data_IF_918339458678
#
_entry.id   IF_918339458678
#
_cell.length_a   1.000
_cell.length_b   1.000
_cell.length_c   1.000
_cell.angle_alpha   90.00
_cell.angle_beta   90.00
_cell.angle_gamma   90.00
#
_symmetry.space_group_name_H-M   'P 1'
#
loop_
_entity.id
_entity.type
_entity.pdbx_description
1 polymer ?
#
# COMPACT_ATOMS: atom_id res chain seq x y z
N UNK A 1 7.94 -16.24 58.91
CA UNK A 1 8.93 -17.41 58.99
C UNK A 1 10.02 -17.79 57.89
N UNK A 2 11.16 -17.87 58.62
CA UNK A 2 12.47 -17.97 57.49
C UNK A 2 11.81 -19.71 56.83
N UNK A 3 11.69 -19.60 55.54
CA UNK A 3 11.56 -21.11 54.91
C UNK A 3 12.94 -21.70 54.90
N UNK A 4 12.89 -23.29 55.45
CA UNK A 4 13.87 -24.14 55.66
C UNK A 4 13.54 -24.97 54.50
N UNK A 5 14.87 -25.44 53.64
CA UNK A 5 15.02 -26.27 52.70
C UNK A 5 15.45 -27.67 52.71
N UNK A 6 15.14 -28.85 52.26
CA UNK A 6 15.80 -30.16 52.41
C UNK A 6 17.15 -30.16 51.65
N UNK A 7 17.79 -31.48 52.43
CA UNK A 7 19.27 -31.41 51.97
C UNK A 7 19.15 -31.55 50.42
N UNK A 8 20.17 -30.45 50.02
CA UNK A 8 20.39 -30.39 48.61
C UNK A 8 19.42 -29.52 47.78
N UNK A 9 18.73 -28.84 48.22
CA UNK A 9 17.83 -27.36 48.08
C UNK A 9 18.54 -26.22 48.76
N UNK A 10 18.19 -25.32 47.63
CA UNK A 10 18.47 -23.72 48.21
C UNK A 10 17.24 -23.20 48.42
N UNK A 11 17.76 -22.35 48.91
CA UNK A 11 16.60 -21.06 48.77
C UNK A 11 16.65 -19.67 47.50
N UNK A 12 15.58 -20.19 46.55
CA UNK A 12 15.61 -19.28 45.81
C UNK A 12 14.25 -17.91 45.54
N UNK A 13 15.08 -17.41 45.02
CA UNK A 13 13.44 -16.15 44.69
C UNK A 13 12.72 -16.10 43.44
N UNK A 14 11.16 -16.82 44.03
CA UNK A 14 10.19 -16.85 42.38
C UNK A 14 9.80 -15.33 42.62
N UNK A 15 10.03 -14.71 41.39
CA UNK A 15 9.29 -13.38 41.13
C UNK A 15 7.96 -13.58 40.89
N UNK A 16 7.50 -13.04 41.33
CA UNK A 16 5.55 -12.84 41.62
C UNK A 16 5.16 -10.89 41.47
N UNK A 17 3.89 -11.18 40.87
CA UNK A 17 3.53 -9.28 40.72
C UNK A 17 1.99 -8.97 41.65
N UNK A 18 2.09 -8.45 42.69
CA UNK A 18 0.69 -7.74 43.28
C UNK A 18 0.60 -6.12 42.80
N UNK A 19 -0.52 -6.06 42.73
CA UNK A 19 -0.93 -4.28 42.63
C UNK A 19 -0.06 -3.92 41.48
N UNK A 20 0.72 -4.46 40.57
CA UNK A 20 1.60 -3.88 39.48
C UNK A 20 2.96 -4.11 40.16
N UNK A 21 3.06 -3.81 41.34
CA UNK A 21 4.77 -4.17 42.14
C UNK A 21 5.20 -5.21 41.82
N UNK A 22 6.05 -5.40 41.52
CA UNK A 22 7.62 -6.86 41.28
C UNK A 22 7.57 -6.77 43.09
N UNK A 23 7.20 -8.38 43.35
CA UNK A 23 7.43 -9.41 44.85
C UNK A 23 8.48 -10.49 44.45
N UNK A 24 9.27 -10.88 45.53
CA UNK A 24 10.21 -12.26 45.62
C UNK A 24 9.41 -12.66 46.29
N UNK A 25 9.34 -13.97 46.48
CA UNK A 25 8.89 -15.11 47.25
C UNK A 25 9.84 -15.93 47.38
N UNK A 26 10.08 -16.74 48.16
CA UNK A 26 11.08 -17.78 48.70
C UNK A 26 10.75 -19.27 48.40
N UNK A 27 11.26 -19.48 47.71
CA UNK A 27 11.03 -21.13 47.39
C UNK A 27 12.21 -21.76 47.05
N UNK A 28 11.94 -23.50 48.12
CA UNK A 28 13.29 -24.73 48.12
C UNK A 28 13.03 -24.87 46.40
N UNK A 29 13.97 -24.90 45.77
CA UNK A 29 14.60 -25.72 44.47
C UNK A 29 15.92 -26.31 44.21
N UNK A 30 16.41 -26.87 43.55
CA UNK A 30 17.83 -27.83 43.78
C UNK A 30 18.67 -27.15 43.01
N UNK A 31 19.76 -26.23 43.02
CA UNK A 31 20.78 -25.72 42.74
C UNK A 31 21.53 -26.12 41.46
N UNK A 32 21.47 -24.78 40.72
CA UNK A 32 21.68 -23.74 40.52
C UNK A 32 20.16 -23.30 40.33
N UNK A 33 19.82 -22.21 41.22
CA UNK A 33 18.25 -21.50 41.03
C UNK A 33 18.26 -21.10 39.73
N UNK A 34 16.79 -21.43 39.75
CA UNK A 34 16.73 -20.92 37.94
C UNK A 34 15.94 -19.57 38.07
N UNK A 35 15.46 -19.08 36.89
CA UNK A 35 14.44 -18.13 36.73
C UNK A 35 13.35 -18.15 37.31
N UNK A 36 12.64 -18.19 38.56
CA UNK A 36 11.16 -19.02 38.68
C UNK A 36 10.28 -17.66 38.81
N UNK A 37 9.18 -17.72 37.74
CA UNK A 37 8.13 -16.87 37.86
C UNK A 37 6.74 -17.76 38.31
N UNK A 38 5.56 -16.93 39.11
CA UNK A 38 4.88 -17.01 39.76
C UNK A 38 3.58 -17.22 38.97
N UNK A 39 3.47 -18.64 38.27
CA UNK A 39 2.01 -18.63 37.13
C UNK A 39 0.73 -18.01 37.25
N UNK A 40 0.52 -17.86 38.79
CA UNK A 40 -1.03 -16.89 39.16
C UNK A 40 -0.74 -15.58 38.05
N UNK A 41 0.50 -14.89 38.76
CA UNK A 41 0.63 -13.46 38.36
C UNK A 41 2.27 -13.05 37.70
N UNK A 42 2.73 -13.90 37.24
CA UNK A 42 3.78 -13.69 36.29
C UNK A 42 3.94 -14.80 35.11
N UNK A 43 4.68 -14.48 33.85
CA UNK A 43 5.00 -15.03 32.92
C UNK A 43 6.40 -15.43 32.61
N UNK A 44 6.87 -16.49 32.76
CA UNK A 44 8.43 -16.30 31.92
C UNK A 44 8.59 -15.78 30.57
N UNK A 45 9.33 -15.03 30.35
CA UNK A 45 9.87 -14.72 28.84
C UNK A 45 11.34 -14.78 28.85
N UNK A 46 11.63 -14.37 27.25
CA UNK A 46 13.48 -14.93 26.78
C UNK A 46 13.58 -13.76 26.80
N UNK A 47 14.70 -13.47 26.66
CA UNK A 47 15.34 -12.26 26.16
C UNK A 47 16.06 -12.29 25.08
N UNK A 48 16.55 -11.21 24.30
CA UNK A 48 17.55 -10.76 23.22
C UNK A 48 18.77 -12.38 23.10
N UNK A 49 19.35 -12.36 24.55
CA UNK A 49 20.70 -12.87 24.57
C UNK A 49 20.44 -14.43 25.08
N UNK A 50 19.03 -14.76 25.27
CA UNK A 50 18.64 -16.22 26.07
C UNK A 50 18.53 -15.97 27.65
N UNK A 51 18.41 -14.64 28.06
CA UNK A 51 18.34 -14.63 29.37
C UNK A 51 16.63 -14.66 30.07
N UNK A 52 16.60 -15.34 30.75
CA UNK A 52 15.09 -15.88 31.52
C UNK A 52 14.50 -14.32 32.16
N UNK A 53 13.60 -14.36 32.22
CA UNK A 53 13.16 -12.73 33.14
C UNK A 53 11.25 -12.97 33.30
N UNK A 54 10.94 -12.35 34.04
CA UNK A 54 9.36 -12.19 34.53
C UNK A 54 8.83 -11.29 34.34
N UNK A 55 7.75 -11.44 33.59
CA UNK A 55 6.76 -10.03 33.48
C UNK A 55 5.90 -10.70 34.14
N UNK A 56 4.78 -9.59 34.39
CA UNK A 56 3.28 -9.63 35.34
C UNK A 56 2.40 -10.06 33.48
N UNK A 57 1.55 -11.34 34.51
CA UNK A 57 0.61 -12.34 33.65
C UNK A 57 0.18 -11.88 32.41
N UNK A 58 -0.44 -9.83 32.75
CA UNK A 58 -1.23 -9.20 31.72
C UNK A 58 -0.44 -8.71 30.32
N UNK A 59 0.97 -8.58 30.80
CA UNK A 59 1.72 -8.38 29.99
C UNK A 59 2.19 -9.39 28.73
N UNK A 60 2.75 -8.96 27.62
CA UNK A 60 3.03 -10.20 26.62
C UNK A 60 4.67 -9.96 26.68
N UNK A 61 5.06 -11.21 26.73
CA UNK A 61 6.80 -11.41 26.58
C UNK A 61 6.96 -10.54 24.80
N UNK A 62 8.19 -9.73 25.31
CA UNK A 62 8.56 -9.25 23.67
C UNK A 62 9.32 -11.04 22.82
N UNK A 63 8.66 -9.89 21.79
CA UNK A 63 9.04 -11.18 20.38
C UNK A 63 10.13 -10.80 20.73
N UNK A 64 11.19 -11.93 20.50
CA UNK A 64 12.45 -12.44 20.25
C UNK A 64 12.67 -13.35 19.01
N UNK A 65 13.60 -12.64 18.00
CA UNK A 65 13.95 -13.54 16.93
C UNK A 65 14.88 -14.40 17.18
N UNK A 66 15.50 -15.88 16.29
CA UNK A 66 16.38 -16.13 16.66
C UNK A 66 16.95 -16.01 15.41
N UNK A 67 18.54 -16.47 15.53
CA UNK A 67 19.91 -16.34 14.57
C UNK A 67 19.04 -16.46 12.86
N UNK A 68 19.01 -15.64 12.17
CA UNK A 68 19.03 -15.82 10.72
C UNK A 68 17.33 -15.39 10.88
N UNK A 69 16.70 -15.05 11.73
CA UNK A 69 15.41 -14.79 11.42
C UNK A 69 15.52 -13.27 12.03
N UNK A 70 13.94 -12.38 11.35
CA UNK A 70 13.79 -10.70 11.68
C UNK A 70 12.09 -10.61 12.21
N UNK A 71 12.45 -9.79 12.79
CA UNK A 71 10.91 -9.11 12.96
C UNK A 71 10.63 -8.73 12.07
N UNK A 72 8.66 -8.81 11.89
CA UNK A 72 8.24 -8.65 10.46
C UNK A 72 6.90 -8.09 11.38
N UNK A 73 6.04 -6.90 10.62
CA UNK A 73 5.05 -6.67 11.53
C UNK A 73 3.77 -7.11 9.56
N UNK A 74 2.75 -7.92 10.50
CA UNK A 74 2.08 -8.50 9.32
C UNK A 74 0.81 -7.32 9.22
N UNK A 75 0.81 -7.14 8.57
CA UNK A 75 -0.89 -6.27 8.04
C UNK A 75 -1.58 -6.84 8.43
N UNK A 76 -2.74 -7.19 9.04
CA UNK A 76 -4.32 -8.00 9.34
C UNK A 76 -5.26 -7.79 8.91
N UNK A 77 -6.19 -7.92 8.16
CA UNK A 77 -7.50 -7.97 7.93
C UNK A 77 -8.52 -8.80 8.83
N UNK A 78 -9.79 -8.29 8.48
CA UNK A 78 -11.37 -8.98 8.50
C UNK A 78 -11.50 -9.24 7.22
N UNK A 79 -12.27 -10.13 7.56
CA UNK A 79 -13.10 -10.56 6.23
C UNK A 79 -14.10 -9.77 5.26
N UNK A 80 -13.97 -8.24 5.86
CA UNK A 80 -14.80 -7.40 4.73
C UNK A 80 -13.53 -6.50 4.59
N UNK A 81 -12.15 -6.71 4.86
CA UNK A 81 -11.14 -5.75 4.19
C UNK A 81 -10.99 -5.10 5.19
N UNK A 82 -11.70 -4.73 6.54
CA UNK A 82 -11.16 -3.66 7.31
C UNK A 82 -10.11 -3.89 8.18
N UNK A 83 -9.16 -2.71 8.39
CA UNK A 83 -7.35 -3.12 8.88
C UNK A 83 -7.84 -4.03 10.53
N UNK A 84 -7.33 -4.59 11.16
CA UNK A 84 -7.28 -5.35 12.36
C UNK A 84 -6.37 -4.98 13.17
N UNK A 85 -5.45 -5.52 14.20
CA UNK A 85 -3.94 -5.01 14.94
C UNK A 85 -3.27 -5.94 14.33
N UNK A 86 -2.14 -5.27 13.50
CA UNK A 86 -0.76 -6.13 13.42
C UNK A 86 -0.32 -6.87 14.24
N UNK A 87 -0.05 -7.98 13.49
CA UNK A 87 0.86 -8.93 13.92
C UNK A 87 2.45 -8.98 14.30
N UNK A 88 3.16 -9.31 15.27
CA UNK A 88 4.36 -9.63 15.25
C UNK A 88 4.72 -10.35 14.85
N UNK A 89 5.38 -10.98 14.25
CA UNK A 89 6.42 -12.63 13.96
C UNK A 89 7.84 -12.92 13.56
N UNK A 90 8.55 -13.44 14.02
CA UNK A 90 10.09 -13.65 13.29
C UNK A 90 9.78 -15.05 11.84
N UNK A 91 10.29 -13.83 10.82
CA UNK A 91 10.36 -14.91 9.79
C UNK A 91 11.64 -15.03 9.46
N UNK A 92 12.17 -16.03 8.58
CA UNK A 92 13.58 -16.51 8.26
C UNK A 92 14.21 -15.26 7.06
N UNK A 93 15.34 -14.77 7.58
CA UNK A 93 15.72 -13.70 6.58
C UNK A 93 15.91 -13.91 4.92
N UNK A 94 15.61 -15.24 4.95
CA UNK A 94 15.42 -15.63 3.59
C UNK A 94 14.17 -15.38 3.03
N UNK A 95 13.06 -15.10 3.34
CA UNK A 95 11.49 -14.31 3.23
C UNK A 95 11.21 -13.35 2.93
N UNK A 96 12.49 -12.51 3.07
CA UNK A 96 12.24 -10.93 2.82
C UNK A 96 11.67 -11.12 1.35
N UNK A 97 10.81 -9.67 1.51
CA UNK A 97 10.28 -9.22 2.17
C UNK A 97 9.28 -9.86 2.97
N UNK A 98 9.11 -9.36 4.38
CA UNK A 98 7.99 -9.62 4.98
C UNK A 98 6.77 -10.10 4.19
N UNK A 99 6.23 -11.52 4.97
CA UNK A 99 5.10 -11.81 3.82
C UNK A 99 3.71 -11.45 4.35
N UNK A 100 2.56 -10.72 4.03
CA UNK A 100 1.26 -10.55 4.55
C UNK A 100 0.93 -10.98 5.81
N UNK A 101 0.07 -10.41 6.30
CA UNK A 101 -0.80 -10.91 7.93
C UNK A 101 -2.16 -11.83 7.17
N UNK A 102 -2.79 -12.32 7.79
CA UNK A 102 -4.35 -12.57 8.12
C UNK A 102 -5.27 -11.46 7.33
N UNK A 103 -6.09 -12.55 5.93
CA UNK A 103 -6.53 -12.03 5.33
C UNK A 103 -5.91 -11.03 4.37
N UNK A 104 -4.44 -10.70 4.01
CA UNK A 104 -4.29 -10.11 3.34
C UNK A 104 -3.32 -10.19 2.21
N UNK A 105 -3.19 -9.43 1.18
CA UNK A 105 -2.68 -9.70 -0.58
C UNK A 105 -1.03 -8.90 0.08
N UNK A 106 -0.39 -9.71 -0.64
CA UNK A 106 0.94 -9.19 -1.20
C UNK A 106 0.77 -8.28 -2.19
N UNK A 107 1.31 -7.56 -2.33
CA UNK A 107 1.51 -6.52 -3.84
C UNK A 107 2.87 -5.65 -3.80
N UNK A 108 3.24 -6.25 -5.20
CA UNK A 108 4.51 -5.99 -5.15
C UNK A 108 4.71 -4.48 -5.72
N UNK A 109 5.41 -3.63 -5.50
CA UNK A 109 5.33 -1.99 -7.17
C UNK A 109 6.48 -2.15 -6.99
N UNK A 110 7.20 -1.81 -7.92
CA UNK A 110 8.29 -1.40 -8.72
C UNK A 110 9.49 -0.34 -7.97
N UNK A 111 8.49 0.60 -7.76
CA UNK A 111 8.80 1.68 -7.10
C UNK A 111 8.39 2.02 -5.69
N UNK A 112 7.71 1.29 -4.80
CA UNK A 112 7.64 1.11 -3.65
C UNK A 112 7.88 0.15 -2.59
N UNK A 113 7.90 -0.82 -3.29
CA UNK A 113 8.29 -2.52 -2.52
C UNK A 113 7.08 -2.78 -2.65
N UNK A 114 7.26 -4.13 -1.70
CA UNK A 114 6.30 -4.89 -1.02
C UNK A 114 5.26 -4.27 -0.25
N UNK A 115 3.83 -3.87 -0.62
CA UNK A 115 3.00 -3.69 0.26
C UNK A 115 1.60 -4.71 0.87
N UNK A 116 1.31 -4.72 1.45
CA UNK A 116 -0.46 -5.21 1.87
C UNK A 116 -1.72 -5.05 1.97
N UNK A 117 -2.87 -5.52 1.18
CA UNK A 117 -3.69 -4.96 1.17
C UNK A 117 -4.96 -5.73 1.58
N UNK A 118 -5.67 -5.76 1.62
CA UNK A 118 -6.89 -6.63 2.21
C UNK A 118 -7.05 -7.59 0.80
N UNK A 119 -7.41 -8.75 1.11
CA UNK A 119 -7.33 -9.69 0.12
C UNK A 119 -8.79 -9.95 -0.50
N UNK A 120 -9.75 -9.20 -0.25
CA UNK A 120 -10.86 -8.47 -0.43
C UNK A 120 -10.57 -7.24 -2.06
N UNK A 121 -9.41 -7.05 -1.96
CA UNK A 121 -9.17 -5.53 -2.88
C UNK A 121 -8.42 -6.22 -3.62
N UNK A 122 -8.39 -5.50 -5.01
CA UNK A 122 -7.10 -5.58 -5.91
C UNK A 122 -5.65 -4.83 -5.76
N UNK A 123 -4.59 -5.19 -5.51
CA UNK A 123 -3.58 -5.00 -5.64
C UNK A 123 -3.06 -2.97 -7.09
N UNK A 124 -3.01 -2.29 -5.72
CA UNK A 124 -2.91 -0.81 -6.71
C UNK A 124 -2.12 -1.09 -7.71
N UNK A 125 -2.66 -0.77 -8.77
CA UNK A 125 -1.92 -0.39 -9.91
C UNK A 125 -0.83 0.51 -10.11
N UNK A 126 0.65 -0.30 -10.42
CA UNK A 126 1.70 0.67 -10.52
C UNK A 126 2.43 0.65 -11.27
N UNK A 127 2.97 1.63 -12.10
CA UNK A 127 3.59 1.85 -13.65
C UNK A 127 5.05 2.00 -13.44
N UNK A 128 5.93 1.29 -14.14
CA UNK A 128 6.93 1.47 -14.04
C UNK A 128 7.61 2.52 -14.54
N UNK A 129 9.09 2.88 -14.43
CA UNK A 129 9.25 3.82 -14.57
C UNK A 129 8.86 4.71 -16.56
N UNK A 130 8.94 3.61 -17.01
CA UNK A 130 8.58 3.75 -18.96
C UNK A 130 7.21 3.88 -18.97
N UNK A 131 6.23 3.84 -17.62
CA UNK A 131 4.79 4.34 -18.22
C UNK A 131 4.44 4.76 -17.34
N UNK A 132 2.97 5.71 -17.72
CA UNK A 132 2.17 6.68 -16.73
C UNK A 132 0.77 5.95 -16.16
N UNK A 133 0.39 5.85 -15.01
CA UNK A 133 -1.11 5.60 -14.96
C UNK A 133 -1.81 6.36 -15.29
N UNK A 134 -3.11 6.15 -16.06
CA UNK A 134 -4.05 6.64 -16.87
C UNK A 134 -5.65 6.23 -16.18
N UNK A 135 -5.97 7.32 -15.98
CA UNK A 135 -7.86 6.62 -15.15
C UNK A 135 -8.42 6.70 -16.70
N UNK A 136 -8.80 5.72 -16.85
CA UNK A 136 -9.85 5.84 -17.71
C UNK A 136 -11.42 5.74 -17.21
N UNK A 137 -12.34 6.65 -17.29
CA UNK A 137 -13.33 6.14 -17.39
C UNK A 137 -14.45 5.55 -18.09
N UNK A 138 -15.23 4.24 -17.76
CA UNK A 138 -16.22 3.44 -18.71
C UNK A 138 -17.42 4.06 -18.25
N UNK A 139 -18.52 3.79 -19.76
CA UNK A 139 -19.77 3.73 -20.20
C UNK A 139 -20.44 2.72 -20.09
N UNK A 140 -21.44 2.75 -20.22
CA UNK A 140 -22.61 2.02 -20.51
C UNK A 140 -22.82 2.65 -22.16
N UNK A 141 -23.59 1.58 -23.21
CA UNK A 141 -24.12 2.14 -24.58
C UNK A 141 -24.95 3.24 -24.17
N UNK A 142 -25.50 3.38 -23.23
CA UNK A 142 -26.91 4.69 -22.64
C UNK A 142 -25.95 5.74 -22.28
N UNK A 143 -24.74 5.57 -22.05
CA UNK A 143 -24.06 6.95 -21.77
C UNK A 143 -24.01 7.02 -20.16
N UNK A 144 -24.03 5.88 -19.34
CA UNK A 144 -24.24 6.05 -18.09
C UNK A 144 -22.75 5.44 -17.49
N UNK A 145 -22.50 6.18 -16.54
CA UNK A 145 -21.13 5.92 -15.86
C UNK A 145 -20.45 4.48 -15.40
N UNK A 146 -20.04 3.86 -15.59
CA UNK A 146 -19.71 2.66 -15.30
C UNK A 146 -18.74 2.51 -14.05
N UNK A 147 -17.10 2.30 -14.09
CA UNK A 147 -16.20 2.66 -12.98
C UNK A 147 -14.57 3.03 -13.72
N UNK A 148 -14.57 3.25 -13.23
CA UNK A 148 -13.18 4.08 -13.14
C UNK A 148 -11.98 2.97 -13.41
N UNK A 149 -11.35 2.81 -14.50
CA UNK A 149 -10.09 1.88 -14.67
C UNK A 149 -8.82 2.56 -14.78
N UNK A 150 -8.10 1.56 -13.84
CA UNK A 150 -6.34 2.36 -14.30
C UNK A 150 -5.79 1.31 -15.34
N UNK A 151 -4.93 1.92 -15.84
CA UNK A 151 -4.14 1.33 -16.96
C UNK A 151 -2.67 2.19 -16.89
N UNK A 152 -1.67 1.19 -17.04
CA UNK A 152 -0.65 1.98 -17.20
C UNK A 152 -0.38 2.16 -19.17
N UNK A 153 -0.15 3.19 -19.38
CA UNK A 153 0.08 4.13 -20.51
C UNK A 153 1.79 3.85 -20.50
N UNK A 154 2.40 3.18 -21.78
CA UNK A 154 3.71 3.39 -21.80
C UNK A 154 3.82 4.77 -22.21
N UNK A 155 5.33 5.35 -21.91
CA UNK A 155 5.56 6.91 -21.91
C UNK A 155 7.04 6.19 -22.85
N UNK A 156 6.82 6.76 -23.94
CA UNK A 156 7.82 7.15 -25.30
C UNK A 156 8.98 7.77 -24.72
N UNK A 157 10.15 7.10 -23.83
CA UNK A 157 11.19 7.84 -24.10
C UNK A 157 11.92 8.44 -24.90
N UNK A 158 12.42 9.91 -25.22
CA UNK A 158 12.70 10.67 -26.22
C UNK A 158 14.29 9.45 -26.72
N UNK A 159 14.23 8.78 -27.74
CA UNK A 159 15.42 8.21 -27.92
C UNK A 159 15.32 6.85 -29.53
N UNK A 160 14.18 6.38 -29.50
CA UNK A 160 14.11 5.22 -30.15
C UNK A 160 12.84 5.80 -31.32
N UNK A 161 13.23 6.19 -32.29
CA UNK A 161 12.57 6.51 -33.62
C UNK A 161 12.49 4.88 -34.34
N UNK A 162 12.32 4.03 -34.10
CA UNK A 162 11.21 3.26 -34.83
C UNK A 162 9.93 3.25 -35.17
N UNK A 163 9.78 4.02 -36.56
CA UNK A 163 8.19 4.36 -37.40
C UNK A 163 7.27 2.74 -37.18
N UNK A 164 5.96 3.48 -36.32
CA UNK A 164 5.16 2.51 -36.08
C UNK A 164 4.14 4.39 -36.07
N UNK A 165 4.44 4.23 -37.83
CA UNK A 165 3.66 5.39 -39.01
C UNK A 165 1.92 4.63 -38.58
N UNK A 166 1.29 5.07 -37.62
CA UNK A 166 0.26 5.44 -38.15
C UNK A 166 -0.03 7.11 -38.08
N UNK A 167 -0.75 7.46 -39.40
CA UNK A 167 -0.67 8.55 -39.97
C UNK A 167 -1.52 9.38 -39.50
N UNK A 168 -1.16 10.49 -38.39
CA UNK A 168 -1.47 11.50 -37.54
C UNK A 168 -0.96 12.41 -38.93
N UNK A 169 -1.19 12.43 -40.09
CA UNK A 169 -0.97 13.75 -41.24
C UNK A 169 -2.53 14.21 -41.17
N UNK A 170 -2.16 15.71 -40.10
CA UNK A 170 -2.99 16.86 -40.12
C UNK A 170 -2.90 17.12 -41.75
N UNK A 171 -4.64 17.24 -41.86
CA UNK A 171 -4.13 17.89 -43.49
C UNK A 171 -4.00 19.32 -43.96
N UNK A 172 -2.67 19.29 -43.97
CA UNK A 172 -2.23 21.01 -44.09
C UNK A 172 -2.45 21.33 -45.20
N UNK A 173 -3.15 22.11 -45.10
CA UNK A 173 -3.40 22.93 -46.47
C UNK A 173 -2.36 24.03 -46.56
N UNK A 174 -2.14 23.70 -48.02
CA UNK A 174 -0.31 23.81 -48.69
C UNK A 174 0.23 25.61 -47.83
N UNK A 175 1.13 25.44 -47.95
CA UNK A 175 1.84 26.81 -47.94
C UNK A 175 2.15 27.00 -46.83
N UNK A 176 3.19 26.83 -46.18
CA UNK A 176 4.24 27.18 -45.13
C UNK A 176 5.47 26.02 -44.88
N UNK A 177 6.88 26.30 -45.36
CA UNK A 177 7.92 25.44 -45.30
C UNK A 177 8.25 25.05 -43.49
N UNK A 178 8.47 23.42 -43.94
CA UNK A 178 10.21 23.30 -43.32
C UNK A 178 9.81 23.53 -41.67
N UNK A 179 9.40 23.20 -40.60
CA UNK A 179 9.69 22.68 -39.23
C UNK A 179 8.45 21.32 -39.14
N UNK A 180 9.47 20.40 -38.91
CA UNK A 180 9.07 18.84 -38.54
C UNK A 180 8.57 18.93 -36.91
N UNK A 181 7.07 19.24 -36.48
CA UNK A 181 6.92 19.41 -34.82
C UNK A 181 7.26 17.72 -34.67
N UNK A 182 8.04 17.71 -34.39
CA UNK A 182 8.68 16.10 -33.43
C UNK A 182 7.85 16.05 -32.16
N UNK A 183 7.25 14.88 -32.07
CA UNK A 183 6.58 14.35 -30.70
C UNK A 183 5.17 14.42 -30.62
N UNK A 184 4.22 14.38 -31.34
CA UNK A 184 3.00 14.06 -31.18
C UNK A 184 2.24 13.03 -31.29
N UNK A 185 1.44 11.97 -30.00
CA UNK A 185 1.17 11.32 -30.30
C UNK A 185 -0.21 10.76 -30.48
N UNK A 186 -1.07 9.71 -30.65
CA UNK A 186 -2.83 10.25 -30.19
C UNK A 186 -3.27 9.75 -29.05
N UNK A 187 -4.13 10.66 -28.40
CA UNK A 187 -4.29 10.17 -26.98
C UNK A 187 -6.10 10.30 -27.35
N UNK A 188 -6.92 8.99 -26.36
CA UNK A 188 -8.17 9.58 -26.78
C UNK A 188 -8.74 10.32 -26.25
N UNK A 189 -9.96 11.10 -26.52
CA UNK A 189 -10.09 12.36 -26.49
C UNK A 189 -11.70 11.78 -26.51
N UNK A 190 -12.51 12.32 -25.27
CA UNK A 190 -13.96 12.12 -25.01
C UNK A 190 -14.88 13.77 -25.65
N UNK A 191 -15.40 13.06 -26.64
CA UNK A 191 -16.85 14.06 -27.12
C UNK A 191 -17.49 14.05 -26.19
N UNK A 192 -18.74 15.25 -25.88
CA UNK A 192 -19.71 15.35 -25.14
C UNK A 192 -20.75 16.44 -26.18
N UNK A 193 -21.75 15.98 -25.51
CA UNK A 193 -22.93 16.78 -25.70
C UNK A 193 -22.95 18.19 -25.12
N UNK A 194 -23.24 19.37 -25.98
CA UNK A 194 -22.92 20.45 -25.22
C UNK A 194 -24.63 21.03 -24.34
N UNK A 195 -25.38 20.45 -24.45
CA UNK A 195 -26.70 20.35 -24.15
C UNK A 195 -27.09 20.08 -22.56
N UNK A 196 -26.65 18.58 -23.10
CA UNK A 196 -27.15 17.20 -21.95
C UNK A 196 -25.62 17.45 -21.50
N UNK A 197 -24.72 17.20 -21.67
CA UNK A 197 -23.17 16.61 -20.92
C UNK A 197 -23.25 15.16 -21.16
N UNK A 198 -23.79 14.79 -22.06
CA UNK A 198 -24.04 13.10 -22.28
C UNK A 198 -22.30 12.87 -23.41
N UNK A 199 -21.88 12.03 -23.20
CA UNK A 199 -20.89 11.32 -24.50
C UNK A 199 -21.50 10.91 -25.22
N UNK A 200 -20.83 11.91 -26.13
CA UNK A 200 -21.54 11.66 -27.68
C UNK A 200 -20.00 10.91 -28.56
N UNK A 201 -19.05 10.35 -27.97
CA UNK A 201 -18.07 9.38 -28.55
C UNK A 201 -16.86 9.66 -27.72
N UNK A 202 -15.86 8.89 -28.24
CA UNK A 202 -14.21 8.91 -28.22
C UNK A 202 -13.56 8.93 -29.00
N UNK A 203 -12.82 9.58 -29.77
CA UNK A 203 -12.19 9.95 -31.09
C UNK A 203 -10.48 10.27 -30.68
N UNK A 204 -10.10 9.31 -30.98
CA UNK A 204 -8.51 9.74 -31.13
C UNK A 204 -7.70 10.68 -31.74
N UNK A 205 -7.28 12.02 -30.84
CA UNK A 205 -6.82 12.86 -31.45
C UNK A 205 -4.86 12.99 -31.32
N UNK A 206 -4.39 14.17 -31.66
CA UNK A 206 -2.99 13.89 -31.64
C UNK A 206 -2.38 14.96 -30.83
N UNK A 207 -2.24 14.73 -29.87
CA UNK A 207 -1.22 16.34 -28.27
C UNK A 207 0.27 15.70 -28.90
N UNK A 208 0.74 16.99 -28.50
CA UNK A 208 2.09 16.99 -28.32
C UNK A 208 2.43 16.16 -26.57
N UNK A 209 3.67 15.85 -26.53
CA UNK A 209 3.89 15.04 -25.48
C UNK A 209 4.24 16.19 -24.11
N UNK A 210 4.43 17.00 -24.70
CA UNK A 210 3.97 17.92 -22.94
C UNK A 210 2.83 18.62 -22.94
N UNK A 211 2.00 18.11 -23.61
CA UNK A 211 0.61 19.12 -23.66
C UNK A 211 -0.01 18.10 -22.61
N UNK A 212 -0.97 18.49 -21.97
CA UNK A 212 -2.03 17.61 -20.50
C UNK A 212 -2.90 16.99 -22.03
N UNK A 213 -3.63 16.26 -21.59
CA UNK A 213 -4.27 15.07 -21.90
C UNK A 213 -5.46 15.76 -22.67
N UNK A 214 -5.50 16.20 -23.94
CA UNK A 214 -6.92 16.19 -24.56
C UNK A 214 -8.46 16.18 -24.27
N UNK A 215 -9.26 17.41 -23.92
CA UNK A 215 -10.44 17.25 -23.86
C UNK A 215 -10.55 17.34 -25.23
N UNK A 216 -12.17 16.31 -25.29
CA UNK A 216 -12.70 15.96 -26.89
C UNK A 216 -13.83 17.39 -26.71
N UNK A 217 -14.32 17.20 -27.99
CA UNK A 217 -15.45 18.79 -27.92
C UNK A 217 -16.39 18.55 -26.55
N UNK A 218 -16.79 19.86 -26.45
CA UNK A 218 -17.28 20.09 -25.32
C UNK A 218 -16.91 19.48 -24.11
N UNK A 219 -16.05 19.27 -24.15
CA UNK A 219 -15.08 18.89 -22.45
C UNK A 219 -14.62 19.94 -21.97
N UNK A 220 -14.62 20.56 -20.67
CA UNK A 220 -13.14 21.42 -19.94
C UNK A 220 -12.17 20.45 -19.03
N UNK A 221 -11.60 21.09 -19.51
CA UNK A 221 -10.14 20.45 -18.91
C UNK A 221 -10.25 21.12 -17.39
N UNK A 222 -10.66 20.43 -16.31
CA UNK A 222 -10.18 20.20 -15.27
C UNK A 222 -8.98 19.88 -14.16
N UNK A 223 -7.76 20.48 -13.70
CA UNK A 223 -6.89 20.04 -13.54
C UNK A 223 -6.33 18.67 -14.71
N UNK A 224 -6.29 17.94 -14.29
CA UNK A 224 -5.96 16.63 -15.01
C UNK A 224 -7.10 15.54 -15.65
N UNK A 225 -8.43 16.13 -15.61
CA UNK A 225 -9.46 15.18 -15.71
C UNK A 225 -10.48 16.10 -16.95
N UNK A 226 -10.76 15.38 -18.08
CA UNK A 226 -11.75 16.17 -18.72
C UNK A 226 -13.46 16.09 -18.70
N UNK A 227 -14.22 16.93 -18.12
CA UNK A 227 -15.54 17.15 -17.50
C UNK A 227 -16.00 17.27 -18.50
N UNK A 228 -17.80 16.84 -18.95
CA UNK A 228 -18.45 17.44 -19.45
C UNK A 228 -18.86 19.26 -19.56
N UNK A 229 -19.17 20.04 -20.46
CA UNK A 229 -18.63 21.40 -19.91
C UNK A 229 -20.31 21.72 -19.53
N UNK A 230 -21.54 21.38 -19.94
CA UNK A 230 -22.47 21.45 -18.88
C UNK A 230 -22.68 21.58 -17.58
N UNK A 231 -21.32 20.74 -17.01
CA UNK A 231 -20.55 19.77 -15.70
C UNK A 231 -19.79 20.96 -14.82
N UNK A 232 -19.10 21.60 -15.81
CA UNK A 232 -17.59 22.58 -15.79
C UNK A 232 -17.97 23.67 -14.68
N UNK A 233 -18.72 23.88 -14.90
CA UNK A 233 -19.47 25.23 -13.99
C UNK A 233 -19.37 24.96 -12.29
N UNK A 234 -19.84 24.12 -11.38
CA UNK A 234 -20.25 23.32 -10.23
C UNK A 234 -18.52 22.45 -10.21
N UNK A 235 -18.21 21.55 -10.35
CA UNK A 235 -17.14 20.78 -10.25
C UNK A 235 -15.74 21.26 -10.42
N UNK A 236 -15.33 22.39 -11.38
CA UNK A 236 -14.14 22.90 -11.36
C UNK A 236 -13.52 24.15 -10.40
N UNK A 237 -15.01 24.73 -9.79
CA UNK A 237 -14.33 25.98 -8.37
C UNK A 237 -14.63 24.65 -7.60
N UNK A 238 -14.98 23.64 -7.57
CA UNK A 238 -15.29 22.87 -6.03
C UNK A 238 -13.59 22.34 -5.27
N UNK A 239 -12.51 22.51 -5.66
CA UNK A 239 -11.16 22.13 -5.43
C UNK A 239 -10.98 22.75 -4.91
N UNK A 240 -11.10 23.40 -3.43
CA UNK A 240 -10.24 24.47 -2.51
C UNK A 240 -9.56 23.55 -2.28
N UNK A 241 -7.84 24.12 -2.25
CA UNK A 241 -6.99 22.88 -1.73
C UNK A 241 -6.95 22.74 -0.05
N UNK A 242 -7.41 21.51 0.31
CA UNK A 242 -7.43 21.07 1.73
C UNK A 242 -6.03 21.04 2.02
N UNK A 243 -5.22 22.19 3.13
CA UNK A 243 -4.08 22.50 3.15
C UNK A 243 -3.91 21.51 4.05
#
# INVERSE_FOLDING_TARGET
GQLSCEEGQDVCAAVSFQDGARILKDVCFSAPCPVLCESATARKCNGPQGEEFCLPIADDCPLVCGPGEVECYLENFDATGQRQEDSLQCVLQTELPCPCGRNALSCVDSRLGASCVAATEDCPTSCDSTSRLCLSASFTPEGAFQELQTQCSAVRLRGERKALQLDCRVARTSRESDMQPSGVQPVLAKDYNRSTGELLGVRQTCANESDACPCGDFAFRCQDVCVPGAMAGDECLSTTPLK
#
